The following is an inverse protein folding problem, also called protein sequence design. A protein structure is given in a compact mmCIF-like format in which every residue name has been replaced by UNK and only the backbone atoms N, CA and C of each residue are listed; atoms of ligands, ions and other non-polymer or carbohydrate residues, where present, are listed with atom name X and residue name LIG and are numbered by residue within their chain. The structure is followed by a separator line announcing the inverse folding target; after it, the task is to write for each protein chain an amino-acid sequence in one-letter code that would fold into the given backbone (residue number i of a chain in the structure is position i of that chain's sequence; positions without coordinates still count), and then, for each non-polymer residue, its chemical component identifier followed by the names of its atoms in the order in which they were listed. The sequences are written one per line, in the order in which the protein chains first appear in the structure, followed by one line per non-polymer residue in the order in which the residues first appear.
data_IF_397010812834
#
_entry.id   IF_397010812834
#
_cell.length_a   1.000
_cell.length_b   1.000
_cell.length_c   1.000
_cell.angle_alpha   90.00
_cell.angle_beta   90.00
_cell.angle_gamma   90.00
#
_symmetry.space_group_name_H-M   'P 1'
#
loop_
_entity.id
_entity.type
_entity.pdbx_description
1 polymer ?
#
# COMPACT_ATOMS: atom_id res chain seq x y z
N UNK A 1 4.10 0.19 12.01
CA UNK A 1 3.17 0.98 12.03
C UNK A 1 3.68 1.96 13.53
N UNK A 2 3.16 3.30 13.63
CA UNK A 2 3.14 3.65 14.82
C UNK A 2 2.27 4.83 14.21
N UNK A 3 1.72 5.28 15.67
CA UNK A 3 0.06 6.52 16.14
C UNK A 3 1.06 7.15 16.17
N UNK A 4 2.21 8.09 17.22
CA UNK A 4 2.72 8.81 17.50
C UNK A 4 3.74 8.80 17.45
N UNK A 5 4.90 10.27 16.91
CA UNK A 5 6.17 10.49 16.87
C UNK A 5 6.53 11.19 17.62
N UNK A 6 7.18 10.50 18.07
CA UNK A 6 8.39 11.65 19.02
C UNK A 6 9.69 12.19 18.53
N UNK A 7 9.21 13.55 17.86
CA UNK A 7 11.01 14.09 17.16
C UNK A 7 11.53 14.98 18.47
N UNK A 8 12.74 14.76 18.54
CA UNK A 8 13.65 15.60 18.97
C UNK A 8 14.33 16.73 18.65
N UNK A 9 14.38 18.08 19.67
CA UNK A 9 14.94 19.29 18.76
C UNK A 9 15.48 19.54 19.93
N UNK A 10 17.13 19.99 19.49
CA UNK A 10 17.76 20.55 19.97
C UNK A 10 17.87 22.05 20.85
N UNK A 11 17.58 22.08 21.76
CA UNK A 11 17.71 23.21 22.62
C UNK A 11 18.35 24.67 22.07
N UNK A 12 20.09 24.12 21.54
CA UNK A 12 20.89 25.20 21.27
C UNK A 12 20.46 25.32 19.68
N UNK A 13 20.46 24.69 19.24
CA UNK A 13 20.30 24.62 17.30
C UNK A 13 18.99 24.78 16.87
N UNK A 14 17.65 24.18 17.28
CA UNK A 14 16.60 24.81 16.93
C UNK A 14 15.80 23.70 15.88
N UNK A 15 15.24 24.59 15.43
CA UNK A 15 14.43 23.28 14.20
C UNK A 15 15.81 23.27 12.96
N UNK A 16 16.02 22.33 12.69
CA UNK A 16 16.75 21.73 11.87
C UNK A 16 16.34 21.47 10.46
N UNK A 17 16.98 21.28 9.28
CA UNK A 17 16.37 20.52 8.46
C UNK A 17 16.18 19.13 8.20
N UNK A 18 16.71 18.46 8.68
CA UNK A 18 16.68 17.63 9.86
C UNK A 18 15.28 16.90 10.72
N UNK A 19 14.86 17.70 11.25
CA UNK A 19 13.74 17.88 11.91
C UNK A 19 12.64 17.93 11.28
N UNK A 20 12.77 18.62 10.26
CA UNK A 20 11.51 19.07 9.16
C UNK A 20 11.26 18.08 8.49
N UNK A 21 12.57 17.19 7.70
CA UNK A 21 12.32 16.25 7.11
C UNK A 21 11.85 14.81 7.40
N UNK A 22 11.82 14.72 9.29
CA UNK A 22 11.43 13.53 9.95
C UNK A 22 9.93 13.72 10.15
N UNK A 23 9.54 14.90 10.18
CA UNK A 23 8.17 15.55 10.30
C UNK A 23 7.15 15.31 9.17
N UNK A 24 7.49 15.55 8.05
CA UNK A 24 7.29 15.67 6.59
C UNK A 24 7.25 14.42 6.55
N UNK A 25 8.13 12.90 6.64
CA UNK A 25 8.53 11.59 6.50
C UNK A 25 6.95 10.79 7.43
N UNK A 26 7.11 11.37 8.67
CA UNK A 26 6.19 10.84 9.32
C UNK A 26 4.68 11.40 9.26
N UNK A 27 4.35 12.74 8.53
CA UNK A 27 3.03 13.29 8.17
C UNK A 27 2.82 12.07 6.86
N UNK A 28 3.86 12.11 6.27
CA UNK A 28 3.63 11.50 4.83
C UNK A 28 2.67 9.74 4.88
N UNK A 29 3.52 9.31 5.88
CA UNK A 29 3.18 7.67 6.70
C UNK A 29 1.55 7.84 7.61
N UNK A 30 1.21 9.24 7.64
CA UNK A 30 -0.09 9.01 8.50
C UNK A 30 -0.12 9.14 9.76
N UNK A 31 1.20 9.59 10.46
CA UNK A 31 0.95 9.88 11.58
C UNK A 31 0.80 11.24 11.80
N UNK A 32 -0.91 11.33 12.56
CA UNK A 32 -1.80 12.54 13.18
C UNK A 32 -0.85 12.80 14.39
N UNK A 33 -0.29 12.42 15.26
CA UNK A 33 -0.12 12.97 16.91
C UNK A 33 1.73 12.95 16.83
N UNK A 34 2.14 14.13 17.22
CA UNK A 34 3.56 14.58 17.12
C UNK A 34 3.88 15.10 18.73
N UNK A 35 4.48 14.61 18.93
CA UNK A 35 5.79 15.20 20.04
C UNK A 35 6.92 15.66 19.89
N UNK A 36 7.01 16.58 19.72
CA UNK A 36 8.56 17.61 19.67
C UNK A 36 9.19 17.49 21.06
N UNK A 37 10.02 17.01 21.16
CA UNK A 37 10.78 16.85 22.31
C UNK A 37 11.91 17.71 22.63
N UNK A 38 11.68 18.78 22.80
CA UNK A 38 12.87 20.10 22.90
C UNK A 38 13.88 19.96 23.98
N UNK A 39 14.71 19.24 23.47
CA UNK A 39 15.97 18.27 24.43
C UNK A 39 16.96 19.37 24.61
N UNK A 40 17.68 18.90 25.75
CA UNK A 40 19.29 19.84 26.09
C UNK A 40 18.77 21.18 26.74
N UNK A 41 17.65 21.51 27.25
CA UNK A 41 17.47 22.37 27.82
C UNK A 41 17.98 23.26 29.11
N UNK A 42 19.26 21.99 29.69
CA UNK A 42 19.98 22.16 30.51
C UNK A 42 21.21 22.96 30.03
N UNK A 43 21.46 22.96 28.98
CA UNK A 43 22.38 24.15 28.17
C UNK A 43 22.46 24.67 27.58
N UNK A 44 20.83 25.49 27.99
CA UNK A 44 20.36 26.58 27.29
C UNK A 44 19.80 27.64 28.89
N UNK A 45 20.51 26.76 29.69
CA UNK A 45 19.84 27.31 31.35
C UNK A 45 18.70 27.57 31.33
N UNK A 46 17.73 26.38 30.76
CA UNK A 46 15.90 26.14 31.28
C UNK A 46 15.35 27.63 30.81
N UNK A 47 15.81 28.44 29.65
CA UNK A 47 15.49 29.46 29.49
C UNK A 47 13.92 29.61 28.71
N UNK A 48 13.33 29.81 29.45
CA UNK A 48 11.50 30.16 28.80
C UNK A 48 11.91 30.67 27.39
N UNK A 49 12.35 31.98 26.99
CA UNK A 49 12.71 32.58 26.23
C UNK A 49 13.16 31.40 24.93
N UNK A 50 14.38 31.05 25.23
CA UNK A 50 14.82 30.10 24.46
C UNK A 50 13.75 29.34 23.86
N UNK A 51 12.67 28.39 24.52
CA UNK A 51 12.12 27.64 24.57
C UNK A 51 10.38 28.09 23.27
N UNK A 52 10.27 29.48 23.70
CA UNK A 52 9.03 30.25 22.72
C UNK A 52 9.70 30.28 21.49
N UNK A 53 11.00 30.56 20.89
CA UNK A 53 11.37 30.90 19.78
C UNK A 53 11.35 29.59 19.11
N UNK A 54 11.36 28.39 19.37
CA UNK A 54 11.54 27.31 19.12
C UNK A 54 10.42 26.45 18.81
N UNK A 55 9.53 27.10 19.87
CA UNK A 55 7.69 26.81 19.60
C UNK A 55 7.62 27.37 18.61
N UNK A 56 7.66 28.61 18.54
CA UNK A 56 7.35 29.21 17.08
C UNK A 56 7.68 28.59 15.82
N UNK A 57 9.61 28.33 15.59
CA UNK A 57 9.70 27.49 14.46
C UNK A 57 8.67 26.06 14.37
N UNK A 58 8.14 25.61 15.52
CA UNK A 58 7.99 24.08 15.31
C UNK A 58 6.11 24.63 15.00
N UNK A 59 5.63 25.94 15.10
CA UNK A 59 4.30 26.34 14.68
C UNK A 59 4.38 26.49 13.35
N UNK A 60 5.12 27.07 12.84
CA UNK A 60 5.40 27.37 11.56
C UNK A 60 5.58 25.72 10.65
N UNK A 61 6.26 25.10 11.17
CA UNK A 61 6.22 23.63 10.87
C UNK A 61 5.10 22.78 10.61
N UNK A 62 4.47 22.71 11.64
CA UNK A 62 2.74 22.36 12.23
C UNK A 62 1.67 23.10 11.15
N UNK A 63 1.97 24.58 10.71
CA UNK A 63 1.40 24.87 9.53
C UNK A 63 1.38 24.29 8.18
N UNK A 64 2.77 24.39 8.12
CA UNK A 64 3.56 24.15 6.43
C UNK A 64 2.93 22.61 6.42
N UNK A 65 3.07 21.65 7.03
CA UNK A 65 2.84 20.09 7.03
C UNK A 65 1.16 19.98 7.78
N UNK A 66 0.23 20.85 7.91
CA UNK A 66 -0.78 20.63 8.19
C UNK A 66 -0.88 19.47 9.08
N UNK A 67 -0.19 19.35 10.61
CA UNK A 67 -0.38 18.03 11.40
C UNK A 67 -1.06 18.39 12.40
N UNK A 68 -1.80 17.64 12.50
CA UNK A 68 -3.30 17.78 13.12
C UNK A 68 -3.04 17.66 14.70
N UNK A 69 -2.12 17.06 15.08
CA UNK A 69 -2.16 17.20 17.02
C UNK A 69 -0.90 16.97 17.17
N UNK A 70 -0.23 18.49 17.70
CA UNK A 70 1.08 18.79 17.86
C UNK A 70 1.52 19.03 19.35
N UNK A 71 2.01 18.52 20.42
CA UNK A 71 2.92 19.15 21.73
C UNK A 71 4.09 19.64 21.95
N UNK A 72 4.57 20.06 22.25
CA UNK A 72 5.62 20.60 22.17
C UNK A 72 6.37 20.78 23.86
N UNK A 73 7.26 19.51 24.54
CA UNK A 73 7.76 19.81 25.72
C UNK A 73 9.30 19.60 25.99
N UNK A 74 9.71 20.84 26.76
CA UNK A 74 10.52 21.01 27.41
C UNK A 74 11.47 19.80 28.27
N UNK A 75 12.55 18.99 27.74
CA UNK A 75 13.31 18.16 28.22
C UNK A 75 14.83 18.61 28.51
N UNK A 76 15.16 17.68 29.35
CA UNK A 76 16.61 17.31 29.72
C UNK A 76 16.74 15.82 29.96
N UNK A 77 17.45 15.43 28.91
CA UNK A 77 17.33 13.64 29.07
C UNK A 77 18.48 13.41 29.91
N UNK A 78 19.37 14.17 29.95
CA UNK A 78 20.57 13.97 30.92
C UNK A 78 20.22 14.03 32.28
N UNK A 79 19.37 15.08 32.90
CA UNK A 79 19.70 15.12 33.65
C UNK A 79 18.14 15.23 34.14
N UNK A 80 17.11 13.82 33.41
CA UNK A 80 15.55 13.64 33.57
C UNK A 80 14.80 14.75 33.49
N UNK A 81 15.00 15.74 33.55
CA UNK A 81 13.84 17.18 33.38
C UNK A 81 13.07 16.68 32.90
N UNK A 82 11.50 16.69 32.96
CA UNK A 82 10.55 16.62 32.45
C UNK A 82 10.32 15.47 31.65
N UNK A 83 11.23 14.65 31.96
CA UNK A 83 11.05 13.17 30.96
C UNK A 83 10.17 12.46 31.92
N UNK A 84 10.33 12.01 32.64
CA UNK A 84 9.41 10.84 33.62
C UNK A 84 8.39 11.98 34.77
N UNK A 85 8.99 12.61 35.18
CA UNK A 85 8.00 13.68 36.03
C UNK A 85 8.49 15.36 35.50
N UNK A 86 7.32 16.52 36.10
CA UNK A 86 7.42 17.78 36.12
C UNK A 86 8.86 18.11 37.04
N UNK A 87 10.00 18.92 36.13
CA UNK A 87 10.91 19.33 36.67
C UNK A 87 10.32 20.75 37.35
N UNK A 88 11.06 20.63 38.55
CA UNK A 88 10.94 22.17 39.59
C UNK A 88 12.34 23.27 38.76
N UNK A 89 12.99 22.81 37.37
CA UNK A 89 14.18 24.00 36.93
C UNK A 89 13.40 24.69 35.63
N UNK A 90 11.90 24.20 35.38
CA UNK A 90 11.37 24.06 34.44
C UNK A 90 9.62 24.98 34.74
N UNK A 91 9.72 25.57 35.76
CA UNK A 91 8.20 25.71 36.69
C UNK A 91 7.38 27.05 35.50
N UNK A 92 7.96 27.53 34.82
CA UNK A 92 7.06 28.16 33.85
C UNK A 92 6.50 27.34 33.00
N UNK A 93 6.78 25.71 32.44
CA UNK A 93 5.96 24.94 31.61
C UNK A 93 4.90 24.27 32.25
N UNK A 94 3.92 24.34 31.90
CA UNK A 94 2.48 23.91 32.83
C UNK A 94 2.06 22.66 32.27
N UNK A 95 2.58 22.16 30.79
CA UNK A 95 2.07 21.07 30.31
C UNK A 95 2.40 19.50 31.35
N UNK A 96 2.32 18.27 30.54
CA UNK A 96 2.79 17.16 31.08
C UNK A 96 4.06 17.07 30.89
N UNK A 97 4.95 16.09 31.80
CA UNK A 97 6.21 15.42 31.56
C UNK A 97 6.24 14.49 30.29
N UNK A 98 6.93 13.77 29.46
CA UNK A 98 6.78 13.17 28.05
C UNK A 98 6.41 11.57 28.83
N UNK A 99 6.48 11.14 29.87
CA UNK A 99 6.43 9.60 29.47
C UNK A 99 4.85 9.90 30.16
N UNK A 100 4.30 10.32 31.18
CA UNK A 100 3.14 10.81 31.59
C UNK A 100 2.24 11.37 30.47
N UNK A 101 2.39 12.39 29.51
CA UNK A 101 1.45 12.12 28.29
C UNK A 101 1.95 11.65 27.60
N UNK A 102 2.71 10.68 27.23
CA UNK A 102 2.57 9.59 26.25
C UNK A 102 1.67 8.05 27.10
N UNK A 103 1.40 8.20 28.25
CA UNK A 103 0.94 7.25 28.93
C UNK A 103 -0.59 7.55 28.79
N UNK A 104 -1.11 9.03 28.57
CA UNK A 104 -2.31 9.08 28.89
C UNK A 104 -2.94 9.50 27.57
N UNK A 105 -2.31 10.14 26.44
CA UNK A 105 -2.94 10.58 25.18
C UNK A 105 -3.92 9.71 24.78
N UNK A 106 -4.88 9.26 24.58
CA UNK A 106 -5.78 8.96 23.82
C UNK A 106 -5.01 8.82 21.99
N UNK A 107 -4.56 7.52 21.37
CA UNK A 107 -4.16 7.91 19.53
C UNK A 107 -5.20 6.87 18.95
N UNK A 108 -6.89 6.16 20.02
CA UNK A 108 -7.35 5.62 18.88
C UNK A 108 -7.84 6.69 18.24
N UNK A 109 -7.38 7.18 17.19
CA UNK A 109 -8.56 7.66 16.02
C UNK A 109 -10.29 6.67 15.65
N UNK A 110 -10.61 6.49 16.89
CA UNK A 110 -12.04 5.88 16.58
C UNK A 110 -13.04 7.35 15.80
N UNK A 111 -12.73 7.69 14.63
CA UNK A 111 -13.31 7.71 13.26
C UNK A 111 -13.94 6.63 13.13
N UNK A 112 -15.16 6.52 13.73
CA UNK A 112 -16.48 5.07 13.91
C UNK A 112 -16.21 4.85 12.33
N UNK A 113 -15.24 4.04 11.85
CA UNK A 113 -14.63 3.10 10.46
C UNK A 113 -16.57 2.51 10.51
N UNK A 114 -17.24 2.71 9.59
CA UNK A 114 -18.12 2.56 9.37
C UNK A 114 -18.59 1.43 8.49
N UNK A 115 -18.20 0.21 9.37
CA UNK A 115 -18.55 -1.13 9.06
C UNK A 115 -17.14 -2.25 9.32
N UNK A 116 -17.59 -3.22 9.12
CA UNK A 116 -16.83 -4.20 9.34
C UNK A 116 -15.63 -4.54 8.16
N UNK A 117 -14.56 -5.32 8.54
CA UNK A 117 -13.64 -5.61 7.94
C UNK A 117 -12.64 -6.77 8.11
N UNK A 118 -11.97 -7.63 7.41
CA UNK A 118 -11.25 -8.75 8.03
C UNK A 118 -10.15 -9.09 6.14
N UNK A 119 -9.15 -9.33 6.50
CA UNK A 119 -8.21 -9.35 5.72
C UNK A 119 -8.13 -10.66 5.33
N UNK A 120 -8.07 -11.78 4.80
CA UNK A 120 -7.80 -13.02 5.54
C UNK A 120 -6.25 -13.76 5.10
N UNK A 121 -5.87 -13.70 6.44
CA UNK A 121 -4.09 -14.29 6.24
C UNK A 121 -4.42 -15.41 6.03
N UNK A 122 -4.86 -16.68 6.25
CA UNK A 122 -5.24 -17.87 5.92
C UNK A 122 -6.26 -18.56 5.81
N UNK A 123 -6.32 -19.95 5.41
CA UNK A 123 -7.29 -20.43 5.02
C UNK A 123 -6.88 -21.74 6.53
N UNK A 124 -8.04 -21.87 7.05
CA UNK A 124 -7.64 -23.48 8.53
C UNK A 124 -8.56 -24.66 7.31
N UNK A 125 -8.20 -25.78 7.42
CA UNK A 125 -9.22 -26.34 7.12
C UNK A 125 -8.19 -27.84 8.34
N UNK A 126 -8.98 -28.07 9.08
CA UNK A 126 -8.51 -29.17 10.02
C UNK A 126 -8.62 -30.73 9.54
N UNK A 127 -10.06 -30.51 9.00
CA UNK A 127 -11.08 -31.41 8.63
C UNK A 127 -12.18 -31.08 7.53
N UNK A 128 -12.85 -32.54 6.86
CA UNK A 128 -13.89 -32.50 5.76
C UNK A 128 -14.80 -31.01 6.51
N UNK A 129 -15.22 -30.79 7.96
CA UNK A 129 -16.47 -30.53 8.28
C UNK A 129 -16.20 -29.09 8.57
N UNK A 130 -14.72 -28.71 8.63
CA UNK A 130 -14.19 -26.94 8.87
C UNK A 130 -13.92 -26.47 7.80
N UNK A 131 -14.08 -25.25 7.57
CA UNK A 131 -12.96 -24.51 6.96
C UNK A 131 -13.87 -22.93 7.26
N UNK A 132 -12.40 -22.68 8.07
CA UNK A 132 -11.83 -21.08 8.68
C UNK A 132 -11.43 -20.28 7.76
N UNK A 133 -11.41 -19.28 8.33
CA UNK A 133 -10.94 -17.94 7.09
C UNK A 133 -10.39 -17.50 8.49
N UNK A 134 -8.65 -17.01 8.72
CA UNK A 134 -8.48 -16.69 9.54
C UNK A 134 -7.37 -14.71 9.39
N UNK A 135 -8.07 -14.14 10.13
CA UNK A 135 -7.31 -12.81 9.78
C UNK A 135 -7.43 -12.07 11.23
N UNK A 136 -6.97 -10.90 11.47
CA UNK A 136 -7.01 -9.77 12.13
C UNK A 136 -8.49 -9.00 11.66
N UNK A 137 -9.53 -8.31 12.88
CA UNK A 137 -10.31 -7.68 12.48
C UNK A 137 -9.77 -6.36 12.11
N UNK A 138 -9.60 -5.20 11.52
CA UNK A 138 -9.24 -4.34 11.19
C UNK A 138 -10.22 -3.08 11.68
N UNK A 139 -11.57 -3.49 11.57
CA UNK A 139 -12.59 -2.59 11.68
C UNK A 139 -13.74 -3.19 11.80
N UNK A 140 -14.57 -2.43 12.80
CA UNK A 140 -15.71 -2.70 13.43
C UNK A 140 -16.11 -3.74 13.92
N UNK A 141 -17.32 -4.41 13.88
CA UNK A 141 -17.48 -5.82 14.81
C UNK A 141 -18.43 -7.21 13.88
N UNK A 142 -18.01 -8.15 14.18
CA UNK A 142 -18.97 -9.16 13.40
C UNK A 142 -19.49 -9.95 13.98
N UNK A 143 -20.82 -10.76 14.33
CA UNK A 143 -21.61 -11.31 14.84
C UNK A 143 -22.20 -12.86 14.03
N UNK A 144 -22.03 -14.33 14.89
CA UNK A 144 -22.11 -15.22 14.30
C UNK A 144 -24.35 -15.21 13.81
N UNK A 145 -24.02 -15.37 11.98
CA UNK A 145 -25.40 -14.93 11.75
C UNK A 145 -25.54 -14.02 10.95
N UNK A 146 -24.05 -13.01 11.44
CA UNK A 146 -24.14 -11.96 10.44
C UNK A 146 -24.10 -12.30 8.93
N UNK A 147 -24.77 -11.06 8.04
CA UNK A 147 -24.22 -11.24 6.79
C UNK A 147 -23.60 -10.59 6.18
N UNK A 148 -22.47 -10.66 5.30
CA UNK A 148 -21.41 -10.35 5.20
C UNK A 148 -21.02 -11.06 3.41
N UNK A 149 -19.82 -9.70 2.64
CA UNK A 149 -19.56 -10.07 1.62
C UNK A 149 -17.76 -10.52 1.18
N UNK A 150 -17.82 -11.23 0.46
CA UNK A 150 -16.55 -11.78 0.29
C UNK A 150 -16.35 -10.94 -0.86
N UNK A 151 -14.71 -10.31 -0.45
CA UNK A 151 -14.01 -10.05 -1.67
C UNK A 151 -13.01 -10.12 -2.40
N UNK A 152 -12.72 -9.92 -3.67
CA UNK A 152 -13.11 -9.15 -5.25
C UNK A 152 -14.33 -10.29 -4.96
N UNK A 153 -14.68 -11.21 -5.18
CA UNK A 153 -15.98 -12.38 -5.56
C UNK A 153 -17.30 -12.07 -5.25
N UNK A 154 -17.28 -10.55 -4.22
CA UNK A 154 -18.89 -10.43 -4.13
C UNK A 154 -19.98 -11.27 -3.80
N UNK A 155 -19.47 -12.04 -3.45
CA UNK A 155 -20.60 -13.37 -2.86
C UNK A 155 -20.81 -13.22 -1.32
N UNK A 156 -21.91 -13.06 -1.27
CA UNK A 156 -22.77 -12.70 -0.32
C UNK A 156 -22.99 -14.06 0.59
N UNK A 157 -22.44 -14.30 2.01
CA UNK A 157 -22.35 -15.32 3.32
C UNK A 157 -22.96 -15.03 4.44
N UNK A 158 -23.20 -15.96 5.05
CA UNK A 158 -23.79 -15.82 6.43
C UNK A 158 -22.34 -16.50 7.40
N UNK A 159 -21.96 -15.72 9.10
CA UNK A 159 -21.11 -16.26 9.74
C UNK A 159 -22.01 -17.23 10.60
N UNK A 160 -20.81 -18.29 10.33
CA UNK A 160 -21.52 -19.46 10.79
C UNK A 160 -21.09 -19.82 12.04
N UNK A 161 -20.13 -19.51 12.41
CA UNK A 161 -19.02 -19.73 13.97
C UNK A 161 -17.68 -18.63 13.51
N UNK A 162 -17.70 -18.08 15.01
CA UNK A 162 -16.33 -16.86 15.18
C UNK A 162 -15.29 -17.68 16.57
N UNK A 163 -14.24 -18.06 16.29
CA UNK A 163 -13.24 -18.52 17.35
C UNK A 163 -12.00 -17.49 17.60
N UNK A 164 -11.94 -17.58 18.77
CA UNK A 164 -11.05 -16.25 19.52
C UNK A 164 -9.77 -17.33 20.05
N UNK A 165 -9.08 -17.06 19.53
CA UNK A 165 -7.97 -18.43 20.21
C UNK A 165 -8.66 -20.16 20.03
N UNK A 166 -8.81 -20.53 20.78
CA UNK A 166 -9.17 -21.57 20.97
C UNK A 166 -10.75 -21.73 21.65
N UNK A 167 -11.34 -20.66 21.45
CA UNK A 167 -12.45 -20.33 22.37
C UNK A 167 -13.55 -19.61 21.16
N UNK A 168 -14.94 -20.57 20.96
CA UNK A 168 -16.21 -20.08 20.25
C UNK A 168 -16.45 -18.88 21.04
N UNK A 169 -16.77 -18.03 19.91
CA UNK A 169 -17.31 -16.26 20.47
C UNK A 169 -18.36 -16.08 19.72
N UNK A 170 -19.52 -15.53 20.14
CA UNK A 170 -20.73 -15.03 19.44
C UNK A 170 -20.89 -14.05 18.74
N UNK A 171 -19.25 -12.71 18.94
CA UNK A 171 -19.33 -11.69 18.37
C UNK A 171 -17.65 -11.31 18.44
N UNK A 172 -16.93 -11.16 17.79
CA UNK A 172 -15.72 -10.03 17.86
C UNK A 172 -15.64 -9.06 16.99
N UNK A 173 -14.48 -8.11 17.70
CA UNK A 173 -14.16 -6.42 17.53
C UNK A 173 -13.04 -6.27 16.78
N UNK A 174 -12.50 -4.89 16.36
CA UNK A 174 -11.34 -4.95 15.89
C UNK A 174 -10.22 -5.03 16.73
N UNK A 175 -9.53 -5.49 15.99
CA UNK A 175 -7.64 -5.72 16.71
C UNK A 175 -7.70 -7.03 17.14
N UNK A 176 -9.11 -7.75 17.07
CA UNK A 176 -9.02 -9.16 17.34
C UNK A 176 -8.24 -10.36 16.57
N UNK A 177 -7.81 -11.21 16.82
CA UNK A 177 -7.32 -12.47 15.77
C UNK A 177 -8.39 -13.70 16.16
N UNK A 178 -8.94 -13.93 14.40
CA UNK A 178 -10.37 -14.73 14.46
C UNK A 178 -9.95 -15.83 13.61
N UNK A 179 -10.55 -16.67 13.51
CA UNK A 179 -11.16 -18.14 12.37
C UNK A 179 -12.90 -17.46 12.45
N UNK A 180 -13.04 -17.35 10.85
CA UNK A 180 -14.45 -17.23 10.85
C UNK A 180 -14.98 -18.60 10.00
N UNK A 181 -15.63 -18.92 10.19
CA UNK A 181 -16.45 -20.23 9.54
C UNK A 181 -17.75 -19.28 8.75
N UNK A 182 -18.04 -19.86 7.43
CA UNK A 182 -19.23 -19.64 6.83
C UNK A 182 -20.15 -20.42 6.75
N UNK A 183 -21.67 -20.32 6.31
CA UNK A 183 -22.65 -20.81 6.17
C UNK A 183 -22.24 -22.20 5.10
N UNK A 184 -21.20 -21.57 3.95
CA UNK A 184 -21.34 -22.46 2.73
C UNK A 184 -19.70 -22.64 2.07
N UNK A 185 -19.36 -23.11 1.53
CA UNK A 185 -18.70 -23.17 0.84
C UNK A 185 -18.28 -21.46 -0.58
N UNK A 186 -17.16 -21.51 -0.80
CA UNK A 186 -16.71 -19.81 -1.11
C UNK A 186 -15.54 -19.98 -1.56
N UNK A 187 -14.84 -19.21 -2.82
CA UNK A 187 -13.93 -18.97 -3.42
C UNK A 187 -13.36 -17.81 -2.39
N UNK A 188 -12.62 -18.30 -1.25
CA UNK A 188 -12.04 -17.30 -0.86
C UNK A 188 -10.67 -18.18 -0.36
N UNK A 189 -9.43 -17.19 -0.40
CA UNK A 189 -8.41 -17.92 0.03
C UNK A 189 -7.37 -16.55 0.53
N UNK A 190 -6.15 -16.44 1.10
CA UNK A 190 -5.09 -15.71 1.45
C UNK A 190 -5.48 -14.34 0.33
N UNK A 191 -5.52 -13.12 0.84
CA UNK A 191 -5.51 -11.95 0.15
C UNK A 191 -7.27 -11.40 -0.20
N UNK A 192 -8.69 -12.54 -0.09
CA UNK A 192 -9.43 -12.00 -0.52
C UNK A 192 -9.51 -11.56 1.17
N UNK A 193 -10.90 -10.63 1.14
CA UNK A 193 -11.49 -9.61 2.32
C UNK A 193 -12.97 -10.20 2.80
N UNK A 194 -13.26 -10.18 3.98
CA UNK A 194 -14.60 -10.57 4.63
C UNK A 194 -14.64 -9.12 4.97
N UNK A 195 -16.00 -8.45 4.42
CA UNK A 195 -16.89 -7.08 4.41
C UNK A 195 -18.02 -7.39 4.96
N UNK A 196 -18.41 -6.43 5.43
CA UNK A 196 -20.18 -5.78 5.94
C UNK A 196 -20.01 -4.62 6.21
N UNK A 197 -20.53 -3.38 5.37
CA UNK A 197 -20.92 -2.25 5.27
C UNK A 197 -19.60 -1.10 5.09
N UNK A 198 -18.32 -1.91 5.11
CA UNK A 198 -17.00 -0.87 4.57
C UNK A 198 -16.71 -0.73 2.97
N UNK A 199 -16.72 0.41 2.99
CA UNK A 199 -16.61 0.78 1.60
C UNK A 199 -15.52 0.50 0.74
N UNK A 200 -14.55 -0.51 0.77
CA UNK A 200 -13.83 -1.00 0.55
C UNK A 200 -14.03 -0.99 -1.57
N UNK A 201 -12.71 -0.30 -2.25
CA UNK A 201 -12.62 -0.81 -3.34
C UNK A 201 -11.90 -1.93 -4.23
N UNK A 202 -12.11 -2.18 -5.45
CA UNK A 202 -11.65 -2.75 -6.25
C UNK A 202 -10.67 -2.47 -7.25
N UNK A 203 -9.46 -2.92 -7.46
CA UNK A 203 -8.36 -2.07 -8.46
C UNK A 203 -7.27 -2.71 -9.10
N UNK A 204 -6.65 -2.21 -10.73
CA UNK A 204 -5.66 -2.84 -11.16
C UNK A 204 -4.92 -1.85 -11.38
N UNK A 205 -5.21 -0.47 -11.06
CA UNK A 205 -4.30 0.38 -10.44
C UNK A 205 -4.14 1.21 -9.33
N UNK A 206 -3.47 1.66 -8.91
CA UNK A 206 -3.30 2.78 -7.95
C UNK A 206 -2.05 3.21 -7.98
N UNK A 207 -2.47 5.01 -7.68
CA UNK A 207 -1.20 6.07 -7.52
C UNK A 207 -1.06 5.81 -5.86
N UNK A 208 0.76 5.89 -5.74
CA UNK A 208 0.75 5.67 -4.56
C UNK A 208 2.38 6.43 -4.31
N UNK A 209 2.20 7.10 -2.78
CA UNK A 209 3.50 7.90 -2.63
C UNK A 209 5.06 6.93 -2.22
N UNK A 210 5.78 6.80 -2.89
CA UNK A 210 6.28 5.67 -2.51
C UNK A 210 8.06 6.45 -2.24
N UNK A 211 8.38 5.63 -0.78
CA UNK A 211 9.91 6.01 -0.62
C UNK A 211 10.56 4.69 -1.10
N UNK A 212 11.58 5.21 -2.08
CA UNK A 212 12.47 4.66 -2.75
C UNK A 212 13.82 4.31 -1.91
N UNK A 213 14.36 2.78 -1.77
CA UNK A 213 15.17 2.72 -1.13
C UNK A 213 16.31 1.19 -1.80
N UNK A 214 16.09 1.21 -2.77
CA UNK A 214 16.91 0.50 -3.42
C UNK A 214 18.06 1.47 -4.18
N UNK A 215 19.54 0.79 -4.30
CA UNK A 215 20.49 1.26 -4.58
C UNK A 215 20.29 1.67 -6.54
N UNK A 216 19.68 0.15 -6.96
CA UNK A 216 19.52 1.25 -8.41
C UNK A 216 18.18 2.17 -8.89
N UNK A 217 18.71 2.74 -9.63
CA UNK A 217 17.65 3.52 -10.09
C UNK A 217 16.51 3.27 -10.32
N UNK A 218 15.05 3.66 -9.86
CA UNK A 218 13.66 3.32 -10.71
C UNK A 218 13.44 3.87 -11.88
N UNK A 219 13.22 3.59 -12.54
CA UNK A 219 12.35 3.82 -14.12
C UNK A 219 11.06 3.39 -14.40
N UNK A 220 10.69 4.24 -15.12
CA UNK A 220 9.19 3.27 -15.74
C UNK A 220 9.06 2.54 -16.29
N UNK A 221 8.03 1.87 -16.63
CA UNK A 221 7.44 0.19 -16.49
C UNK A 221 8.80 -0.68 -15.85
N UNK A 222 9.24 -0.92 -15.13
CA UNK A 222 10.20 -1.36 -13.88
C UNK A 222 8.85 -2.45 -13.13
N UNK A 223 9.29 -3.74 -12.91
CA UNK A 223 7.91 -4.88 -12.79
C UNK A 223 8.89 -5.37 -11.56
N UNK A 224 7.89 -5.35 -10.28
CA UNK A 224 7.82 -5.35 -9.03
C UNK A 224 6.87 -7.08 -8.65
N UNK A 225 6.79 -7.73 -7.36
CA UNK A 225 6.12 -8.28 -6.65
C UNK A 225 5.23 -6.47 -5.71
N UNK A 226 4.50 -6.30 -5.85
CA UNK A 226 3.77 -5.57 -4.89
C UNK A 226 2.89 -6.37 -4.12
N UNK A 227 3.58 -6.07 -2.32
CA UNK A 227 2.73 -6.58 -1.68
C UNK A 227 1.78 -5.47 -0.75
N UNK A 228 0.54 -5.46 -0.85
CA UNK A 228 -0.44 -5.19 -0.23
C UNK A 228 -1.14 -5.64 0.53
N UNK A 229 -1.49 -5.22 1.78
CA UNK A 229 -2.03 -5.90 3.11
C UNK A 229 -1.22 -7.66 2.72
N UNK A 230 -2.39 -8.50 2.69
CA UNK A 230 -2.09 -10.10 2.87
C UNK A 230 -2.14 -10.37 0.83
N UNK A 231 -1.95 -10.00 0.03
CA UNK A 231 -1.85 -10.10 -0.92
C UNK A 231 -0.53 -9.67 -1.65
N UNK A 232 0.13 -10.84 -2.23
CA UNK A 232 1.31 -10.55 -2.83
C UNK A 232 1.47 -11.30 -4.41
N UNK A 233 1.48 -9.96 -5.52
CA UNK A 233 0.75 -10.08 -7.10
C UNK A 233 1.96 -9.04 -7.97
N UNK A 234 2.48 -9.78 -9.21
CA UNK A 234 2.65 -8.90 -10.26
C UNK A 234 2.48 -7.34 -10.19
N UNK A 235 3.29 -6.89 -10.28
CA UNK A 235 3.01 -5.45 -10.78
C UNK A 235 3.87 -4.53 -11.58
N UNK A 236 3.60 -3.16 -11.83
CA UNK A 236 4.42 -2.36 -13.03
C UNK A 236 4.42 -1.07 -12.51
N UNK A 237 5.20 -0.45 -11.88
CA UNK A 237 5.60 1.35 -12.26
C UNK A 237 5.04 1.35 -13.31
N UNK A 238 4.38 2.02 -13.89
CA UNK A 238 3.91 2.64 -15.16
C UNK A 238 4.39 3.77 -15.39
N UNK A 239 4.02 4.92 -14.64
CA UNK A 239 4.53 6.23 -14.37
C UNK A 239 4.99 6.82 -13.15
N UNK A 240 5.99 7.94 -13.18
CA UNK A 240 6.55 8.25 -12.47
C UNK A 240 6.31 9.63 -12.17
N UNK A 241 4.86 9.81 -11.50
CA UNK A 241 4.16 11.71 -12.02
C UNK A 241 5.00 12.28 -11.34
N UNK A 242 6.06 12.66 -10.24
CA UNK A 242 6.34 13.59 -9.90
C UNK A 242 7.43 12.82 -8.48
N UNK A 243 8.50 13.65 -8.32
CA UNK A 243 9.41 13.79 -6.73
C UNK A 243 8.70 14.88 -6.02
N UNK A 244 8.73 14.23 -4.88
CA UNK A 244 8.68 15.53 -3.38
C UNK A 244 9.97 15.51 -3.26
N UNK A 245 10.28 17.12 -3.04
CA UNK A 245 11.50 17.26 -2.00
C UNK A 245 11.20 17.13 -0.57
N UNK A 246 11.78 16.18 0.33
CA UNK A 246 11.61 16.07 1.62
C UNK A 246 11.84 17.06 2.55
N UNK A 247 12.60 18.37 1.77
CA UNK A 247 13.17 19.34 2.50
C UNK A 247 12.06 20.55 2.43
N UNK A 248 11.69 20.77 0.90
CA UNK A 248 10.42 21.90 0.76
C UNK A 248 9.30 21.51 0.30
N UNK A 249 9.18 20.30 0.15
CA UNK A 249 7.84 19.63 -0.17
C UNK A 249 7.03 20.01 -1.28
N UNK A 250 8.06 20.21 -2.43
CA UNK A 250 7.84 21.06 -3.53
C UNK A 250 7.78 19.73 -4.76
N UNK A 251 6.72 19.32 -5.49
CA UNK A 251 6.70 17.85 -6.22
C UNK A 251 7.28 18.71 -7.80
N UNK A 252 8.33 17.88 -8.35
CA UNK A 252 8.17 18.03 -9.54
C UNK A 252 8.50 16.66 -10.28
N UNK A 253 8.07 17.22 -11.42
CA UNK A 253 8.22 16.19 -12.31
C UNK A 253 9.50 15.16 -12.80
N UNK A 254 9.09 14.41 -12.70
CA UNK A 254 10.33 13.18 -12.70
C UNK A 254 10.22 11.99 -13.77
N UNK A 255 11.19 11.50 -14.33
CA UNK A 255 11.14 9.82 -15.09
C UNK A 255 12.35 8.96 -14.69
N UNK A 256 12.90 9.16 -13.08
CA UNK A 256 13.87 7.80 -12.48
C UNK A 256 13.65 8.71 -11.32
N UNK A 257 13.76 7.64 -10.22
CA UNK A 257 13.70 7.53 -9.01
C UNK A 257 15.31 7.27 -8.48
N UNK A 258 16.26 8.04 -7.15
CA UNK A 258 17.19 7.66 -6.91
C UNK A 258 17.20 7.23 -4.92
N UNK A 259 18.10 6.65 -4.65
CA UNK A 259 17.87 6.08 -3.35
C UNK A 259 17.44 7.08 -2.32
N UNK A 260 16.71 7.16 -1.39
CA UNK A 260 16.05 7.93 -0.46
C UNK A 260 15.10 9.06 -1.16
N UNK A 261 14.67 9.02 -2.74
CA UNK A 261 13.97 10.08 -2.81
C UNK A 261 12.62 9.21 -2.85
N UNK A 262 11.65 10.50 -2.53
CA UNK A 262 10.18 9.77 -2.43
C UNK A 262 9.39 10.63 -3.77
N UNK A 263 8.27 9.80 -4.30
CA UNK A 263 7.67 10.23 -5.86
C UNK A 263 6.19 9.46 -5.20
N UNK A 264 5.41 10.30 -6.42
CA UNK A 264 4.01 9.65 -6.57
C UNK A 264 4.38 8.80 -8.18
N UNK A 265 3.94 7.33 -7.95
CA UNK A 265 3.84 6.69 -9.18
C UNK A 265 2.59 6.33 -8.78
N UNK A 266 2.50 5.76 -10.00
CA UNK A 266 1.23 4.61 -10.80
C UNK A 266 1.81 3.87 -10.72
N UNK A 267 0.94 2.43 -10.43
CA UNK A 267 1.10 1.26 -10.22
C UNK A 267 0.16 0.75 -10.96
N UNK A 268 0.15 -0.43 -12.18
CA UNK A 268 -0.55 -1.41 -12.35
C UNK A 268 -0.40 -2.40 -11.90
N UNK A 269 -1.57 -3.47 -11.15
CA UNK A 269 -1.19 -4.92 -11.06
C UNK A 269 -1.92 -5.36 -11.91
N UNK A 270 -1.43 -6.91 -11.44
CA UNK A 270 -1.73 -7.77 -12.71
C UNK A 270 -3.00 -8.21 -12.44
N UNK A 271 -4.01 -8.40 -11.52
CA UNK A 271 -5.17 -9.01 -10.75
C UNK A 271 -5.52 -7.97 -9.84
N UNK A 272 -7.09 -8.17 -9.88
CA UNK A 272 -7.82 -7.20 -9.01
C UNK A 272 -7.44 -7.98 -7.92
N UNK A 273 -7.62 -6.22 -7.02
CA UNK A 273 -7.46 -6.48 -5.47
C UNK A 273 -8.32 -5.92 -4.57
N UNK A 274 -8.30 -6.18 -3.48
CA UNK A 274 -9.33 -5.32 -2.54
C UNK A 274 -7.87 -4.08 -1.79
N UNK A 275 -8.32 -2.97 -2.21
CA UNK A 275 -7.59 -1.90 -2.07
C UNK A 275 -8.17 -0.70 -0.64
N UNK A 276 -7.86 0.29 -0.71
CA UNK A 276 -8.33 1.61 -0.38
C UNK A 276 -7.43 3.18 -0.43
N UNK A 277 -7.82 3.97 -0.01
CA UNK A 277 -6.52 5.43 0.43
C UNK A 277 -6.07 4.79 1.69
N UNK A 278 -4.67 4.78 1.91
CA UNK A 278 -4.28 4.56 3.36
C UNK A 278 -4.82 5.34 4.31
N UNK A 279 -5.58 7.14 3.61
CA UNK A 279 -5.94 7.62 4.96
C UNK A 279 -7.01 7.42 5.32
N UNK A 280 -7.93 6.33 4.81
CA UNK A 280 -9.42 6.09 5.17
C UNK A 280 -9.16 4.65 5.87
N UNK A 281 -8.23 3.78 5.83
CA UNK A 281 -8.24 2.13 5.29
C UNK A 281 -6.41 2.03 5.56
N UNK A 282 -5.57 2.08 6.53
CA UNK A 282 -4.65 1.97 6.68
C UNK A 282 -3.88 0.56 6.44
N UNK A 283 -4.52 -0.50 6.42
CA UNK A 283 -3.99 -1.77 6.62
C UNK A 283 -4.73 -2.06 4.93
N UNK A 284 -5.27 -1.23 4.23
CA UNK A 284 -5.42 -1.42 2.58
C UNK A 284 -5.05 -0.78 1.70
N UNK A 285 -4.31 0.53 2.27
CA UNK A 285 -3.63 1.44 1.93
C UNK A 285 -1.90 1.27 1.84
N UNK A 286 -1.60 0.21 2.49
CA UNK A 286 0.26 0.07 2.78
C UNK A 286 0.54 -0.72 1.43
N UNK A 287 2.43 -0.11 0.86
CA UNK A 287 2.64 -1.39 0.29
C UNK A 287 3.88 -1.75 -0.06
N UNK A 288 4.35 -2.56 -0.68
CA UNK A 288 5.65 -2.48 -0.68
C UNK A 288 6.13 -3.08 -1.71
N UNK A 289 7.15 -2.68 -2.62
CA UNK A 289 7.57 -2.85 -4.01
C UNK A 289 8.54 -3.53 -3.63
N UNK A 290 8.49 -4.86 -4.01
CA UNK A 290 9.73 -6.11 -3.79
C UNK A 290 10.27 -6.88 -5.09
N UNK A 291 11.92 -6.67 -5.65
CA UNK A 291 12.34 -6.88 -6.71
C UNK A 291 11.89 -7.82 -7.28
N UNK A 292 11.70 -8.72 -8.01
CA UNK A 292 11.62 -9.94 -8.50
C UNK A 292 12.41 -11.08 -8.69
N UNK A 293 13.85 -10.21 -8.63
CA UNK A 293 15.23 -11.60 -8.61
C UNK A 293 15.92 -11.77 -7.51
N UNK A 294 15.74 -10.54 -6.85
CA UNK A 294 16.63 -10.32 -5.47
C UNK A 294 15.80 -11.07 -4.63
N UNK A 295 14.49 -10.75 -4.50
CA UNK A 295 13.31 -10.76 -3.82
C UNK A 295 13.71 -10.04 -2.48
N UNK A 296 14.47 -8.73 -2.62
CA UNK A 296 14.64 -7.24 -1.81
C UNK A 296 13.57 -6.43 -1.79
N UNK A 297 12.98 -6.37 -0.41
CA UNK A 297 12.26 -4.91 -0.91
C UNK A 297 13.00 -3.48 -1.21
N UNK A 298 12.26 -3.47 -2.50
CA UNK A 298 13.10 -1.84 -2.99
C UNK A 298 12.43 -0.14 -2.91
N UNK A 299 11.02 -0.60 -2.20
CA UNK A 299 10.14 0.67 -1.88
C UNK A 299 9.25 0.16 -0.78
N UNK A 300 8.89 1.32 -0.11
CA UNK A 300 7.71 1.73 0.44
C UNK A 300 6.78 2.50 0.27
N UNK A 301 5.33 2.08 0.56
CA UNK A 301 4.57 3.15 -0.15
C UNK A 301 3.00 3.59 0.55
N UNK A 302 2.42 4.23 0.34
CA UNK A 302 0.77 4.36 0.67
C UNK A 302 0.30 4.89 -0.64
N UNK A 303 -0.96 4.36 -0.53
CA UNK A 303 -1.58 4.47 -1.81
C UNK A 303 -2.35 6.47 -1.61
N UNK A 304 -2.31 6.69 -2.13
CA UNK A 304 -3.10 8.15 -2.63
C UNK A 304 -4.52 7.85 -2.59
N UNK A 305 -4.41 7.40 -4.20
CA UNK A 305 -6.26 7.41 -5.04
C UNK A 305 -5.89 5.90 -5.35
N UNK A 306 -7.37 5.18 -5.89
CA UNK A 306 -7.36 4.08 -5.92
C UNK A 306 -8.46 4.30 -7.69
N UNK A 307 -7.94 4.01 -8.38
CA UNK A 307 -8.01 3.99 -10.01
C UNK A 307 -9.26 2.70 -10.18
N UNK A 308 -10.77 2.74 -9.68
CA UNK A 308 -11.59 1.82 -9.60
C UNK A 308 -11.59 0.75 -11.05
N UNK A 309 -10.99 -0.39 -10.63
CA UNK A 309 -11.39 -1.38 -11.63
C UNK A 309 -12.90 -1.32 -12.46
N UNK A 310 -12.85 -0.22 -13.47
CA UNK A 310 -14.06 -0.05 -14.49
C UNK A 310 -15.30 -1.54 -14.15
N UNK A 311 -16.64 -1.61 -13.59
CA UNK A 311 -16.94 -2.64 -13.53
C UNK A 311 -17.39 -3.34 -15.31
N UNK A 312 -17.34 -2.80 -16.25
CA UNK A 312 -16.75 -3.58 -17.15
C UNK A 312 -15.33 -3.82 -17.52
N UNK A 313 -15.90 -5.34 -17.45
CA UNK A 313 -14.21 -5.98 -17.93
C UNK A 313 -14.51 -5.55 -19.51
N UNK A 314 -13.44 -4.29 -20.20
CA UNK A 314 -13.21 -4.61 -21.51
C UNK A 314 -13.17 -5.98 -21.91
N UNK A 315 -14.51 -6.25 -22.63
CA UNK A 315 -13.83 -7.86 -23.00
C UNK A 315 -12.61 -7.63 -24.02
N UNK A 316 -11.47 -9.07 -23.71
CA UNK A 316 -10.22 -8.72 -24.10
C UNK A 316 -10.71 -8.84 -25.95
N UNK A 317 -10.74 -7.92 -26.34
CA UNK A 317 -10.72 -7.99 -27.59
C UNK A 317 -9.75 -7.46 -28.70
N UNK A 318 -9.79 -7.91 -29.66
CA UNK A 318 -8.39 -7.89 -30.74
C UNK A 318 -7.59 -6.25 -30.48
N UNK A 319 -8.75 -5.13 -30.45
CA UNK A 319 -8.17 -4.12 -30.16
C UNK A 319 -7.49 -3.71 -28.72
N UNK A 320 -8.08 -4.71 -27.57
CA UNK A 320 -7.12 -4.35 -27.07
C UNK A 320 -6.05 -5.02 -26.75
N UNK A 321 -5.69 -6.14 -27.26
CA UNK A 321 -4.62 -7.22 -27.30
C UNK A 321 -3.27 -6.20 -28.25
N UNK A 322 -4.32 -5.30 -29.41
CA UNK A 322 -3.37 -4.77 -30.38
C UNK A 322 -2.34 -3.75 -29.67
N UNK A 323 -3.38 -2.99 -29.08
CA UNK A 323 -2.54 -1.91 -27.73
C UNK A 323 -2.05 -2.27 -26.56
N UNK A 324 -2.29 -3.46 -25.88
CA UNK A 324 -1.81 -4.00 -25.05
C UNK A 324 -0.09 -5.13 -25.50
N UNK A 325 -0.12 -5.25 -26.45
CA UNK A 325 1.31 -6.29 -27.32
C UNK A 325 2.05 -5.19 -28.52
N UNK A 326 1.30 -4.03 -28.63
CA UNK A 326 1.49 -2.86 -29.48
C UNK A 326 2.06 -3.43 -30.91
N UNK A 327 0.86 -4.08 -31.44
CA UNK A 327 1.21 -5.41 -32.75
C UNK A 327 -0.72 -4.72 -32.76
N UNK A 328 -0.63 -4.64 -34.31
CA UNK A 328 -1.90 -5.15 -34.97
C UNK A 328 -1.71 -6.44 -35.45
N UNK A 329 -2.96 -7.64 -35.49
CA UNK A 329 -3.12 -8.43 -35.68
C UNK A 329 -3.34 -8.51 -37.53
N UNK A 330 -2.53 -9.68 -37.69
CA UNK A 330 -2.28 -9.61 -39.61
C UNK A 330 -2.13 -10.95 -39.67
N UNK A 331 -3.15 -11.91 -40.52
CA UNK A 331 -2.80 -13.15 -41.29
C UNK A 331 -2.11 -13.06 -42.54
N UNK A 332 -0.80 -13.93 -42.40
CA UNK A 332 -0.19 -14.01 -43.91
C UNK A 332 0.00 -15.02 -44.19
N UNK A 333 -1.05 -15.53 -45.58
CA UNK A 333 -1.05 -16.65 -46.16
C UNK A 333 0.08 -16.78 -47.14
N UNK A 334 1.11 -17.72 -46.57
CA UNK A 334 2.34 -18.20 -47.70
C UNK A 334 2.23 -19.10 -48.58
N UNK A 335 2.51 -19.40 -50.09
CA UNK A 335 1.76 -20.78 -50.66
C UNK A 335 3.30 -20.98 -50.45
N UNK A 336 3.71 -21.99 -50.57
CA UNK A 336 5.19 -22.98 -50.96
C UNK A 336 5.72 -22.84 -51.94
N UNK A 337 6.86 -22.59 -52.56
CA UNK A 337 7.26 -22.65 -53.18
C UNK A 337 8.56 -23.08 -53.39
N UNK A 338 9.59 -23.09 -54.45
CA UNK A 338 10.89 -23.23 -53.97
C UNK A 338 11.97 -22.39 -53.48
N UNK A 339 11.56 -20.94 -53.54
CA UNK A 339 12.31 -19.96 -52.47
C UNK A 339 11.46 -19.59 -51.04
N UNK A 340 9.75 -20.33 -51.00
CA UNK A 340 9.31 -19.99 -49.74
C UNK A 340 9.19 -21.39 -49.06
N UNK A 341 9.71 -21.98 -48.23
CA UNK A 341 9.68 -23.08 -47.61
C UNK A 341 9.62 -23.48 -46.42
N UNK A 342 8.95 -23.90 -45.76
CA UNK A 342 8.85 -24.53 -44.31
C UNK A 342 9.77 -24.03 -43.03
N UNK A 343 11.29 -24.16 -44.60
CA UNK A 343 12.41 -23.82 -42.91
C UNK A 343 12.80 -22.31 -43.38
N UNK A 344 12.11 -21.05 -44.12
CA UNK A 344 11.99 -20.37 -44.38
C UNK A 344 10.79 -19.37 -43.44
N UNK A 345 10.02 -19.67 -43.61
CA UNK A 345 9.02 -19.75 -42.86
C UNK A 345 9.20 -19.73 -41.15
N UNK A 346 9.74 -20.90 -40.51
CA UNK A 346 10.30 -21.07 -39.36
C UNK A 346 11.48 -19.90 -38.72
N UNK A 347 12.29 -19.65 -40.28
CA UNK A 347 13.48 -18.48 -39.78
C UNK A 347 12.17 -17.02 -39.66
N UNK A 348 11.47 -16.61 -40.38
CA UNK A 348 10.52 -15.94 -40.41
C UNK A 348 10.30 -15.56 -38.78
N UNK A 349 8.91 -16.44 -38.45
CA UNK A 349 8.84 -16.92 -37.09
C UNK A 349 9.84 -16.22 -36.15
N UNK A 350 11.02 -16.97 -36.11
CA UNK A 350 12.11 -16.88 -35.20
C UNK A 350 12.44 -15.25 -35.06
N UNK A 351 12.60 -14.78 -36.67
CA UNK A 351 12.99 -13.62 -35.79
C UNK A 351 12.48 -12.36 -36.01
N UNK A 352 10.20 -12.62 -35.99
CA UNK A 352 9.67 -11.62 -35.64
C UNK A 352 9.23 -11.99 -33.83
N UNK A 353 9.57 -13.25 -33.50
CA UNK A 353 9.85 -13.22 -31.76
C UNK A 353 10.95 -13.00 -31.23
N UNK A 354 12.18 -12.68 -31.98
CA UNK A 354 13.76 -12.10 -31.35
C UNK A 354 13.31 -10.27 -31.51
N UNK A 355 12.06 -9.97 -32.01
CA UNK A 355 11.91 -8.75 -32.40
C UNK A 355 10.63 -8.76 -31.30
N UNK A 356 9.85 -9.22 -30.43
CA UNK A 356 9.42 -9.33 -28.79
C UNK A 356 7.49 -9.07 -30.05
N UNK A 357 7.84 -9.70 -30.79
CA UNK A 357 5.79 -10.19 -31.80
C UNK A 357 5.72 -11.34 -31.70
N UNK A 358 4.50 -11.12 -31.13
CA UNK A 358 3.60 -12.16 -30.82
C UNK A 358 3.10 -13.07 -32.22
N UNK A 359 3.53 -14.18 -32.63
CA UNK A 359 3.48 -14.78 -33.78
C UNK A 359 3.12 -15.93 -33.94
N UNK A 360 2.02 -16.84 -34.64
CA UNK A 360 1.71 -18.70 -34.55
C UNK A 360 2.14 -18.77 -36.03
N UNK A 361 2.92 -20.19 -36.40
CA UNK A 361 3.19 -20.45 -37.73
C UNK A 361 1.85 -21.45 -37.28
N UNK A 362 1.30 -21.48 -38.27
CA UNK A 362 0.30 -22.87 -38.65
C UNK A 362 0.23 -23.47 -39.96
N UNK A 363 0.63 -24.70 -40.01
CA UNK A 363 0.74 -25.49 -41.20
C UNK A 363 -1.14 -26.37 -41.42
N UNK A 364 -2.08 -26.09 -41.49
CA UNK A 364 -3.36 -26.54 -42.04
C UNK A 364 -2.83 -28.08 -43.04
N UNK A 365 -3.67 -29.06 -42.10
CA UNK A 365 -3.68 -30.25 -43.03
C UNK A 365 -4.38 -30.14 -44.44
N UNK A 366 -4.59 -31.08 -45.34
CA UNK A 366 -4.68 -31.08 -47.03
C UNK A 366 -6.33 -31.27 -46.82
N UNK A 367 -7.28 -30.47 -47.43
CA UNK A 367 -8.38 -30.02 -46.63
C UNK A 367 -9.55 -29.90 -45.80
N UNK A 368 -8.08 -29.27 -44.78
CA UNK A 368 -8.65 -28.60 -43.50
C UNK A 368 -9.42 -27.12 -43.55
N UNK A 369 -10.40 -27.00 -43.09
CA UNK A 369 -10.96 -25.45 -43.09
C UNK A 369 -10.81 -24.68 -41.92
N UNK A 370 -9.43 -24.00 -41.88
CA UNK A 370 -8.71 -23.11 -40.89
C UNK A 370 -9.24 -21.87 -40.34
N UNK A 371 -10.29 -21.63 -41.25
CA UNK A 371 -11.22 -20.19 -40.76
C UNK A 371 -11.35 -20.14 -39.39
N UNK A 372 -11.84 -21.36 -39.00
CA UNK A 372 -12.03 -21.14 -37.36
C UNK A 372 -10.34 -20.98 -36.10
N UNK A 373 -9.55 -21.40 -36.50
CA UNK A 373 -8.01 -21.74 -36.32
C UNK A 373 -7.67 -19.81 -36.05
N UNK A 374 -7.66 -19.47 -37.28
CA UNK A 374 -7.54 -18.09 -37.76
C UNK A 374 -8.41 -17.26 -37.18
N UNK A 375 -9.76 -17.56 -37.38
CA UNK A 375 -10.68 -16.53 -36.06
C UNK A 375 -10.34 -16.27 -34.69
N UNK A 376 -9.66 -17.99 -33.93
CA UNK A 376 -9.20 -17.64 -32.62
C UNK A 376 -8.17 -17.18 -32.58
N UNK A 377 -7.25 -16.95 -32.84
CA UNK A 377 -5.94 -16.36 -32.77
C UNK A 377 -5.83 -15.12 -32.96
N UNK A 378 -6.69 -14.53 -34.02
CA UNK A 378 -6.60 -12.95 -34.36
C UNK A 378 -7.87 -12.11 -33.42
N UNK A 379 -8.93 -12.94 -32.94
CA UNK A 379 -9.82 -12.54 -31.85
C UNK A 379 -9.41 -12.91 -30.51
#
# INVERSE_FOLDING_TARGET
FADLAVILVDAKQGVLIQTKRHARICALMGIKHFVFAVNKMDLVGYSEERFNEINAQIAELTKELSLADVVVIPVSATEGDNVTTKSANIPWYKGEALLPYLEQIDVDDTEEEKGFYMPVQRVCRPNHEFRGFQGQIEAGSVSVGDEIITLPTKEHVHVKSIHVGDKEAQSASIGQPVTIQLDREVDVSRGSVLAAGADLKLATEITATILWMDDDVLTNNKNFFVKLGTRLIPGVVTEIVNTIDVNTGEEKPATLLNKNEIAVCKISLADVIVVDEFNLHKTMGELILIDRVTNMTSACGVVREVNEAASDVKEVDAAFRAELNNQKPVVVEAVLSDKINVDFLKKVEKELLLDSKHVYLYAPAEGEDYTNVVTHLVN
#
